data_IF_252562730832
#
_entry.id   IF_252562730832
#
_cell.length_a   1.000
_cell.length_b   1.000
_cell.length_c   1.000
_cell.angle_alpha   90.00
_cell.angle_beta   90.00
_cell.angle_gamma   90.00
#
_symmetry.space_group_name_H-M   'P 1'
#
loop_
_entity.id
_entity.type
_entity.pdbx_description
1 polymer ?
#
# COMPACT_ATOMS: atom_id res chain seq x y z
N UNK A 1 -5.11 -26.63 46.16
CA UNK A 1 -4.38 -27.16 45.31
C UNK A 1 -3.42 -26.77 44.05
N UNK A 2 -2.60 -27.56 44.23
CA UNK A 2 -1.03 -27.25 43.45
C UNK A 2 -1.96 -27.47 42.02
N UNK A 3 -1.84 -26.25 40.86
CA UNK A 3 -1.77 -25.94 39.71
C UNK A 3 -0.66 -27.07 38.68
N UNK A 4 -0.78 -28.52 38.46
CA UNK A 4 -0.04 -28.95 37.70
C UNK A 4 -0.13 -28.73 36.47
N UNK A 5 -0.33 -27.83 35.72
CA UNK A 5 0.31 -26.84 34.21
C UNK A 5 0.94 -26.47 34.66
N UNK A 6 2.28 -27.18 33.58
CA UNK A 6 3.66 -26.39 33.61
C UNK A 6 3.13 -25.13 33.11
N UNK A 7 4.13 -24.04 33.26
CA UNK A 7 3.64 -22.42 32.26
C UNK A 7 4.33 -23.17 30.61
N UNK A 8 3.63 -22.25 29.97
CA UNK A 8 3.78 -22.38 28.02
C UNK A 8 4.95 -21.36 28.07
N UNK A 9 6.37 -21.86 28.11
CA UNK A 9 7.06 -20.77 27.22
C UNK A 9 7.26 -20.63 26.15
N UNK A 10 6.53 -19.95 25.35
CA UNK A 10 6.87 -20.02 23.57
C UNK A 10 8.34 -19.11 22.79
N UNK A 11 9.26 -19.99 23.01
CA UNK A 11 10.25 -19.48 22.34
C UNK A 11 9.97 -18.63 21.19
N UNK A 12 10.13 -17.31 20.68
CA UNK A 12 9.60 -16.72 19.75
C UNK A 12 10.58 -15.78 19.42
N UNK A 13 11.35 -17.20 18.10
CA UNK A 13 12.71 -16.54 17.57
C UNK A 13 12.54 -14.60 16.78
N UNK A 14 12.94 -13.58 16.45
CA UNK A 14 12.92 -12.44 16.09
C UNK A 14 12.48 -12.90 13.89
N UNK A 15 13.27 -13.90 13.90
CA UNK A 15 13.01 -14.85 12.08
C UNK A 15 11.89 -15.62 12.32
N UNK A 16 11.06 -15.97 13.49
CA UNK A 16 9.62 -16.67 12.72
C UNK A 16 9.14 -16.72 11.79
N UNK A 17 8.87 -15.26 11.18
CA UNK A 17 7.90 -15.02 10.40
C UNK A 17 9.12 -15.49 9.00
N UNK A 18 10.13 -16.19 9.10
CA UNK A 18 10.84 -16.26 7.90
C UNK A 18 10.81 -17.72 7.03
N UNK A 19 9.98 -18.25 8.83
CA UNK A 19 9.52 -19.90 8.26
C UNK A 19 8.57 -20.36 7.55
N UNK A 20 7.48 -19.27 7.39
CA UNK A 20 6.21 -19.78 6.62
C UNK A 20 6.22 -18.72 5.52
N UNK A 21 6.23 -19.13 4.36
CA UNK A 21 5.86 -18.67 3.01
C UNK A 21 4.59 -17.01 3.30
N UNK A 22 3.61 -17.44 3.73
CA UNK A 22 2.90 -16.50 3.86
C UNK A 22 3.28 -15.14 4.62
N UNK A 23 4.21 -15.80 5.98
CA UNK A 23 4.29 -14.18 6.71
C UNK A 23 5.39 -13.73 5.93
N UNK A 24 6.72 -14.48 5.15
CA UNK A 24 7.13 -13.58 4.13
C UNK A 24 7.04 -12.65 3.72
N UNK A 25 5.70 -13.00 2.96
CA UNK A 25 4.45 -12.13 1.58
C UNK A 25 4.08 -11.51 2.39
N UNK A 26 3.57 -11.35 3.59
CA UNK A 26 2.80 -10.88 4.65
C UNK A 26 3.97 -9.07 4.92
N UNK A 27 5.13 -9.73 5.42
CA UNK A 27 6.21 -8.78 5.73
C UNK A 27 6.11 -8.07 4.64
N UNK A 28 6.46 -8.57 3.15
CA UNK A 28 6.80 -7.80 2.43
C UNK A 28 5.38 -6.76 1.87
N UNK A 29 4.52 -7.32 2.35
CA UNK A 29 3.21 -6.27 1.84
C UNK A 29 3.59 -5.20 2.88
N UNK A 30 3.70 -5.44 4.05
CA UNK A 30 3.95 -4.34 4.95
C UNK A 30 5.31 -3.25 5.02
N UNK A 31 6.24 -3.81 4.43
CA UNK A 31 7.62 -2.92 3.70
C UNK A 31 7.23 -2.28 2.51
N UNK A 32 5.98 -2.56 1.74
CA UNK A 32 5.65 -1.05 0.92
C UNK A 32 5.39 -0.25 1.51
N UNK A 33 4.77 0.06 2.98
CA UNK A 33 4.64 1.24 3.31
C UNK A 33 6.06 2.34 3.06
N UNK A 34 7.26 2.22 3.04
CA UNK A 34 8.40 2.17 3.48
C UNK A 34 8.57 3.47 2.02
N UNK A 35 8.35 2.60 0.83
CA UNK A 35 8.42 3.76 -0.59
C UNK A 35 7.12 4.69 -0.62
N UNK A 36 5.92 3.98 -0.35
CA UNK A 36 4.86 4.91 0.12
C UNK A 36 4.30 6.47 0.77
N UNK A 37 5.96 6.47 1.98
CA UNK A 37 6.02 7.71 2.39
C UNK A 37 7.04 8.73 1.83
N UNK A 38 8.00 7.51 1.23
CA UNK A 38 8.72 8.77 -0.07
C UNK A 38 8.07 9.25 -0.96
N UNK A 39 7.09 8.89 -1.39
CA UNK A 39 6.23 9.24 -2.42
C UNK A 39 5.27 10.26 -1.83
N UNK A 40 4.31 10.43 -0.43
CA UNK A 40 4.20 11.14 0.38
C UNK A 40 4.91 12.60 0.39
N UNK A 41 6.57 12.33 0.63
CA UNK A 41 7.48 13.45 1.06
C UNK A 41 7.74 13.88 -0.31
N UNK A 42 7.79 13.41 -1.86
CA UNK A 42 7.77 13.77 -3.18
C UNK A 42 6.72 14.80 -3.44
N UNK A 43 5.29 14.64 -3.00
CA UNK A 43 3.99 15.25 -3.16
C UNK A 43 3.84 16.75 -2.18
N UNK A 44 4.44 16.13 -0.98
CA UNK A 44 4.99 17.19 0.24
C UNK A 44 5.72 18.73 -1.04
N UNK A 45 6.63 17.83 -1.00
CA UNK A 45 7.53 18.90 -1.90
C UNK A 45 7.05 19.47 -3.17
N UNK A 46 6.40 19.14 -3.70
CA UNK A 46 6.04 19.55 -4.99
C UNK A 46 4.43 20.81 -4.72
N UNK A 47 4.30 20.44 -3.46
CA UNK A 47 2.88 21.57 -3.19
C UNK A 47 3.67 22.59 -2.30
N UNK A 48 4.85 22.42 -1.55
CA UNK A 48 5.63 23.65 -1.12
C UNK A 48 6.68 24.36 -2.50
N UNK A 49 6.94 24.17 -3.69
CA UNK A 49 7.59 23.95 -4.41
C UNK A 49 6.46 25.40 -5.38
N UNK A 50 5.10 24.65 -4.99
CA UNK A 50 4.22 25.43 -5.90
C UNK A 50 3.70 26.97 -5.17
N UNK A 51 3.88 26.79 -3.87
CA UNK A 51 3.71 27.75 -2.50
C UNK A 51 4.64 28.71 -3.03
N UNK A 52 6.05 28.53 -3.12
CA UNK A 52 6.96 29.00 -3.19
C UNK A 52 7.09 29.94 -4.71
N UNK A 53 6.52 29.24 -6.00
CA UNK A 53 6.96 29.62 -7.40
C UNK A 53 7.96 29.06 -8.07
N UNK A 54 8.94 27.71 -7.23
CA UNK A 54 9.85 27.46 -7.90
C UNK A 54 9.21 25.84 -8.43
N UNK A 55 7.96 25.49 -8.42
CA UNK A 55 7.53 24.64 -8.83
C UNK A 55 8.07 24.05 -10.77
N UNK A 56 8.40 24.51 -11.54
CA UNK A 56 8.56 24.36 -12.89
C UNK A 56 10.58 24.46 -13.00
N UNK A 57 11.34 25.26 -11.75
CA UNK A 57 12.45 24.90 -11.65
C UNK A 57 12.85 23.76 -10.66
N UNK A 58 12.78 24.17 -9.84
CA UNK A 58 13.12 23.43 -8.44
C UNK A 58 12.82 21.98 -8.70
N UNK A 59 11.14 21.76 -8.43
CA UNK A 59 11.10 20.64 -8.37
C UNK A 59 10.79 19.89 -9.26
N UNK A 60 10.35 20.02 -10.92
CA UNK A 60 10.89 19.56 -12.03
C UNK A 60 12.38 18.99 -12.23
N UNK A 61 13.43 20.24 -12.07
CA UNK A 61 14.62 19.72 -12.01
C UNK A 61 14.99 18.26 -11.19
N UNK A 62 14.37 18.26 -9.77
CA UNK A 62 14.66 16.80 -8.56
C UNK A 62 13.73 16.03 -9.39
N UNK A 63 12.29 16.06 -10.43
CA UNK A 63 11.78 15.03 -10.30
C UNK A 63 12.51 13.89 -11.89
N UNK A 64 13.51 15.14 -12.42
CA UNK A 64 14.52 14.53 -13.26
C UNK A 64 15.88 13.85 -12.98
N UNK A 65 15.96 13.62 -11.54
CA UNK A 65 16.79 13.57 -11.25
C UNK A 65 16.93 11.42 -11.65
N UNK A 66 17.66 11.05 -12.02
CA UNK A 66 17.28 9.44 -11.95
C UNK A 66 17.63 8.61 -10.80
N UNK A 67 17.98 8.90 -9.81
CA UNK A 67 17.45 8.15 -8.46
C UNK A 67 16.62 8.80 -8.08
N UNK A 68 15.97 9.73 -8.08
CA UNK A 68 14.25 9.77 -7.82
C UNK A 68 13.19 9.38 -8.52
N UNK A 69 13.58 9.00 -10.37
CA UNK A 69 12.90 8.12 -11.18
C UNK A 69 12.99 7.03 -10.78
N UNK A 70 13.83 6.11 -10.03
CA UNK A 70 14.36 4.66 -10.13
C UNK A 70 13.08 4.85 -8.74
N UNK A 71 13.47 5.93 -7.75
CA UNK A 71 12.65 4.99 -6.54
C UNK A 71 11.53 5.93 -6.74
N UNK A 72 10.63 6.63 -7.43
CA UNK A 72 9.05 7.02 -7.57
C UNK A 72 8.76 5.57 -8.19
N UNK A 73 9.64 4.82 -9.05
CA UNK A 73 9.09 3.69 -10.11
C UNK A 73 9.15 2.39 -8.64
N UNK A 74 10.23 2.00 -7.88
CA UNK A 74 9.72 1.49 -6.91
C UNK A 74 8.47 1.95 -6.70
N UNK A 75 8.47 3.04 -5.75
CA UNK A 75 7.36 3.14 -4.89
C UNK A 75 6.14 2.87 -6.02
N UNK A 76 6.03 3.32 -7.07
CA UNK A 76 4.42 2.97 -8.03
C UNK A 76 4.37 1.38 -7.64
N UNK A 77 5.80 0.69 -8.52
CA UNK A 77 5.26 -0.74 -8.22
C UNK A 77 5.18 -1.29 -7.03
N UNK A 78 5.45 -0.92 -5.97
CA UNK A 78 4.91 -1.08 -4.12
C UNK A 78 3.96 -0.99 -3.84
N UNK A 79 3.17 0.24 -4.21
CA UNK A 79 1.68 1.17 -4.00
C UNK A 79 0.84 -0.28 -5.19
N UNK A 80 1.51 -0.79 -6.04
CA UNK A 80 0.29 -1.77 -7.01
C UNK A 80 0.19 -3.03 -6.01
N UNK A 81 1.23 -3.43 -5.95
CA UNK A 81 1.09 -5.03 -4.75
C UNK A 81 0.65 -4.72 -3.76
N UNK A 82 0.54 -3.37 -3.37
CA UNK A 82 -0.47 -2.78 -2.14
C UNK A 82 -1.63 -3.06 -2.18
N UNK A 83 -2.13 -1.85 -3.26
CA UNK A 83 -3.68 -1.95 -3.98
C UNK A 83 -4.24 -3.28 -4.41
N UNK A 84 -3.79 -4.17 -4.83
CA UNK A 84 -4.12 -5.85 -5.42
C UNK A 84 -4.14 -6.40 -4.57
N UNK A 85 -3.09 -6.54 -3.56
CA UNK A 85 -3.75 -7.11 -2.15
C UNK A 85 -4.89 -7.08 -1.06
N UNK A 86 -4.68 -5.45 -0.55
CA UNK A 86 -5.52 -4.76 -0.44
C UNK A 86 -7.25 -5.07 -0.46
N UNK A 87 -7.36 -4.72 -2.19
CA UNK A 87 -8.90 -5.00 -2.82
C UNK A 87 -9.05 -6.61 -2.82
N UNK A 88 -7.98 -7.52 -2.31
CA UNK A 88 -8.79 -9.03 -2.28
C UNK A 88 -8.84 -9.24 -0.73
N UNK A 89 -8.02 -8.65 0.75
CA UNK A 89 -8.38 -8.44 1.58
C UNK A 89 -9.55 -8.09 2.74
N UNK A 90 -9.73 -7.00 1.61
CA UNK A 90 -11.44 -5.62 1.85
C UNK A 90 -12.45 -6.35 2.28
N UNK A 91 -12.58 -6.57 0.73
CA UNK A 91 -14.10 -7.73 1.25
C UNK A 91 -14.11 -9.12 2.04
N UNK A 92 -13.34 -9.36 2.12
CA UNK A 92 -12.99 -10.73 3.00
C UNK A 92 -13.52 -10.11 4.52
N UNK A 93 -12.46 -9.10 4.76
CA UNK A 93 -12.89 -8.12 6.44
C UNK A 93 -13.95 -8.10 6.59
N UNK A 94 -14.06 -6.82 5.63
CA UNK A 94 -15.60 -6.22 6.01
C UNK A 94 -16.64 -7.22 5.82
N UNK A 95 -17.29 -8.64 5.02
CA UNK A 95 -18.35 -9.66 5.16
C UNK A 95 -19.34 -9.04 4.71
N UNK A 96 -19.20 -7.35 3.74
CA UNK A 96 -20.66 -6.80 2.77
C UNK A 96 -21.83 -7.99 2.68
N UNK A 97 -22.52 -7.63 3.14
CA UNK A 97 -23.65 -8.24 3.08
C UNK A 97 -24.59 -7.72 1.79
N UNK A 98 -24.90 -8.10 1.15
CA UNK A 98 -26.25 -7.40 0.43
C UNK A 98 -27.45 -8.71 -0.21
N UNK A 99 -28.81 -7.85 0.14
CA UNK A 99 -30.11 -8.68 0.31
C UNK A 99 -30.11 -9.89 0.86
N UNK A 100 -29.04 -10.03 2.18
CA UNK A 100 -28.89 -11.21 2.79
C UNK A 100 -28.10 -12.30 2.76
N UNK A 101 -27.50 -11.85 1.40
CA UNK A 101 -26.29 -13.11 1.00
C UNK A 101 -24.46 -12.31 1.15
N UNK A 102 -23.76 -13.12 1.44
CA UNK A 102 -22.45 -12.77 1.30
C UNK A 102 -22.15 -11.93 0.07
N UNK A 103 -21.51 -10.54 -0.06
CA UNK A 103 -20.97 -10.41 -1.12
C UNK A 103 -19.35 -10.92 -1.67
N UNK A 104 -19.73 -11.43 -2.77
CA UNK A 104 -18.31 -12.37 -3.14
C UNK A 104 -16.89 -11.72 -3.31
N UNK A 105 -15.99 -11.79 -2.91
CA UNK A 105 -14.99 -11.26 -2.46
C UNK A 105 -14.57 -11.05 -3.79
N UNK A 106 -14.23 -11.52 -5.22
CA UNK A 106 -13.87 -11.33 -6.47
C UNK A 106 -14.64 -10.19 -7.03
N UNK A 107 -15.80 -10.01 -6.55
CA UNK A 107 -17.07 -8.75 -6.92
C UNK A 107 -16.41 -7.85 -6.14
N UNK A 108 -15.99 -7.70 -4.40
CA UNK A 108 -15.61 -6.32 -3.92
C UNK A 108 -14.45 -6.17 -4.94
N UNK A 109 -13.50 -6.74 -5.03
CA UNK A 109 -12.33 -6.34 -5.16
C UNK A 109 -12.28 -6.19 -6.96
N UNK A 110 -13.19 -6.27 -7.75
CA UNK A 110 -13.29 -6.04 -8.71
C UNK A 110 -14.37 -4.19 -8.97
N UNK A 111 -15.04 -3.75 -8.05
CA UNK A 111 -15.73 -3.07 -7.90
C UNK A 111 -14.17 -1.93 -7.12
N UNK A 112 -13.57 -2.33 -6.01
CA UNK A 112 -12.38 -1.27 -5.91
C UNK A 112 -11.61 -0.88 -7.34
N UNK A 113 -11.25 -1.61 -7.95
CA UNK A 113 -10.26 -1.46 -9.02
C UNK A 113 -10.59 -0.75 -9.91
N UNK A 114 -12.78 -0.91 -10.03
CA UNK A 114 -13.12 0.07 -10.83
C UNK A 114 -13.29 1.40 -10.90
N UNK A 115 -13.24 1.38 -9.24
CA UNK A 115 -13.49 2.73 -8.35
C UNK A 115 -12.08 3.35 -8.59
N UNK A 116 -10.89 3.03 -8.80
CA UNK A 116 -9.41 3.21 -8.36
C UNK A 116 -8.96 3.64 -9.89
N UNK A 117 -9.46 2.61 -11.14
CA UNK A 117 -9.12 2.98 -12.16
C UNK A 117 -10.34 4.42 -12.63
N UNK A 118 -11.23 4.57 -12.45
CA UNK A 118 -12.21 5.94 -12.40
C UNK A 118 -11.62 7.04 -11.99
N UNK A 119 -11.22 7.17 -11.10
CA UNK A 119 -10.35 8.39 -10.09
C UNK A 119 -9.26 8.47 -10.79
N UNK A 120 -8.26 7.24 -11.46
CA UNK A 120 -7.21 7.88 -11.74
C UNK A 120 -7.11 8.54 -13.04
N UNK A 121 -8.08 7.83 -13.70
CA UNK A 121 -9.00 8.73 -14.86
C UNK A 121 -9.45 10.65 -14.95
N UNK A 122 -10.01 10.06 -14.19
CA UNK A 122 -10.39 11.79 -13.60
C UNK A 122 -9.47 12.66 -13.09
N UNK A 123 -8.37 12.06 -12.24
CA UNK A 123 -7.35 13.01 -11.81
C UNK A 123 -6.25 13.22 -13.20
N UNK A 124 -5.94 12.11 -13.88
CA UNK A 124 -5.14 12.33 -15.40
C UNK A 124 -6.07 13.60 -16.15
N UNK A 125 -7.48 14.13 -16.13
CA UNK A 125 -7.57 14.64 -17.06
C UNK A 125 -7.49 15.95 -16.40
N UNK A 126 -7.99 16.00 -15.12
CA UNK A 126 -7.87 17.44 -14.64
C UNK A 126 -6.13 18.04 -14.45
N UNK A 127 -5.11 16.83 -14.96
CA UNK A 127 -3.62 17.41 -14.49
C UNK A 127 -2.98 17.41 -16.25
N UNK A 128 -3.79 17.41 -17.40
CA UNK A 128 -3.83 17.68 -18.60
C UNK A 128 -4.44 18.52 -19.52
#
# INVERSE_FOLDING_TARGET
>A
MTTKRKAYVREVKPTWWTKVGFYKFYMVREATAIPTVWFCLVLLYGVISLGNGTFDTSFVDFLKNPIVIILNLVSLAAMLLHAATLFIMTPQVLGIMVKGEKLPVATGAKIMWGITVVISIIVLALAL
#
